data_IF_035365947870
#
_entry.id   IF_035365947870
#
_cell.length_a   1.000
_cell.length_b   1.000
_cell.length_c   1.000
_cell.angle_alpha   90.00
_cell.angle_beta   90.00
_cell.angle_gamma   90.00
#
_symmetry.space_group_name_H-M   'P 1'
#
loop_
_entity.id
_entity.type
_entity.pdbx_description
1 polymer ?
#
# COMPACT_ATOMS: atom_id res chain seq x y z
N UNK A 1 -27.53 -15.67 18.20
CA UNK A 1 -27.37 -14.83 17.02
C UNK A 1 -26.25 -13.99 17.55
N UNK A 2 -24.93 -14.50 16.50
CA UNK A 2 -23.96 -14.00 16.34
C UNK A 2 -23.44 -12.83 16.13
N UNK A 3 -22.74 -11.69 17.01
CA UNK A 3 -22.62 -10.04 16.81
C UNK A 3 -21.35 -10.28 16.08
N UNK A 4 -21.26 -10.07 14.76
CA UNK A 4 -20.19 -9.60 13.80
C UNK A 4 -19.45 -8.51 14.52
N UNK A 5 -18.55 -8.62 15.06
CA UNK A 5 -17.46 -7.88 15.51
C UNK A 5 -16.57 -6.73 14.52
N UNK A 6 -16.67 -5.38 14.43
CA UNK A 6 -17.01 -4.82 13.71
C UNK A 6 -15.14 -5.09 12.46
N UNK A 7 -14.32 -5.33 12.85
CA UNK A 7 -12.90 -5.63 12.14
C UNK A 7 -12.06 -6.44 12.65
N UNK A 8 -12.39 -7.76 12.72
CA UNK A 8 -11.52 -9.19 12.83
C UNK A 8 -10.92 -9.13 11.40
N UNK A 9 -9.38 -9.20 11.78
CA UNK A 9 -8.52 -9.50 10.37
C UNK A 9 -7.36 -11.43 10.98
N UNK A 10 -8.42 -11.73 10.32
CA UNK A 10 -7.62 -12.84 10.41
C UNK A 10 -6.55 -13.46 9.83
N UNK A 11 -5.93 -12.46 8.77
CA UNK A 11 -4.65 -13.35 7.77
C UNK A 11 -3.33 -12.34 8.52
N UNK A 12 -2.85 -13.58 8.64
CA UNK A 12 -0.96 -13.48 8.91
C UNK A 12 -0.56 -12.68 7.90
N UNK A 13 -0.71 -12.53 6.74
CA UNK A 13 -0.87 -11.61 5.66
C UNK A 13 -0.60 -10.06 6.01
N UNK A 14 -1.99 -9.66 6.48
CA UNK A 14 -2.67 -8.51 6.44
C UNK A 14 -1.85 -7.93 8.24
N UNK A 15 -1.52 -8.78 8.98
CA UNK A 15 -1.29 -8.52 10.57
C UNK A 15 -0.05 -8.53 10.07
N UNK A 16 1.00 -9.51 9.65
CA UNK A 16 2.66 -9.65 9.21
C UNK A 16 2.83 -7.59 8.68
N UNK A 17 1.56 -7.30 7.84
CA UNK A 17 1.85 -5.97 7.22
C UNK A 17 1.67 -4.69 8.43
N UNK A 18 0.74 -5.06 9.08
CA UNK A 18 0.71 -3.75 10.25
C UNK A 18 1.47 -4.02 11.04
N UNK A 19 2.24 -5.34 11.91
CA UNK A 19 3.38 -5.14 12.49
C UNK A 19 4.08 -4.74 12.05
N UNK A 20 4.95 -4.81 10.40
CA UNK A 20 5.91 -4.34 10.18
C UNK A 20 5.86 -2.76 10.06
N UNK A 21 4.44 -2.31 9.91
CA UNK A 21 4.12 -0.57 9.65
C UNK A 21 4.59 -0.53 10.94
N UNK A 22 3.83 -1.07 12.34
CA UNK A 22 3.97 -0.59 13.61
C UNK A 22 5.21 -0.30 13.89
N UNK A 23 6.39 -1.29 14.08
CA UNK A 23 7.56 -1.70 14.11
C UNK A 23 8.70 -0.64 13.44
N UNK A 24 8.17 -0.25 12.25
CA UNK A 24 8.52 1.08 11.71
C UNK A 24 8.37 2.27 12.04
N UNK A 25 6.98 2.75 12.71
CA UNK A 25 6.68 4.05 13.49
C UNK A 25 7.55 4.22 14.65
N UNK A 26 8.08 3.13 15.39
CA UNK A 26 8.74 3.11 16.56
C UNK A 26 10.03 3.52 16.46
N UNK A 27 10.34 3.37 15.36
CA UNK A 27 11.96 3.35 14.71
C UNK A 27 12.08 4.43 13.76
N UNK A 28 11.35 5.52 13.63
CA UNK A 28 11.58 6.83 13.10
C UNK A 28 10.50 7.91 13.36
N UNK A 29 10.69 8.64 14.95
CA UNK A 29 9.79 9.57 15.08
C UNK A 29 9.92 10.46 14.60
N UNK A 30 10.81 10.96 13.64
CA UNK A 30 10.75 11.94 12.63
C UNK A 30 10.98 12.18 11.27
N UNK A 31 10.37 11.34 10.65
CA UNK A 31 9.59 11.43 9.67
C UNK A 31 8.40 12.33 9.42
N UNK A 32 8.40 13.67 8.41
CA UNK A 32 7.44 13.78 8.23
C UNK A 32 6.05 13.71 7.44
N UNK A 33 6.29 12.06 7.08
CA UNK A 33 5.21 11.28 6.52
C UNK A 33 4.84 10.29 7.24
N UNK A 34 3.40 10.45 8.36
CA UNK A 34 2.77 9.55 9.16
C UNK A 34 1.68 9.02 8.74
N UNK A 35 1.94 7.44 8.18
CA UNK A 35 0.46 7.21 7.23
C UNK A 35 -0.43 6.43 8.47
N UNK A 36 -1.21 6.51 7.28
CA UNK A 36 -2.95 6.81 7.66
C UNK A 36 -3.31 5.46 7.38
N UNK A 37 -3.93 4.48 8.50
CA UNK A 37 -3.98 3.05 8.00
C UNK A 37 -5.46 2.97 8.05
N UNK A 38 -6.22 2.68 7.27
CA UNK A 38 -7.87 2.47 7.23
C UNK A 38 -7.69 0.90 6.59
N UNK A 39 -8.82 0.34 7.75
CA UNK A 39 -9.12 -1.02 7.71
C UNK A 39 -10.28 -0.97 7.15
N UNK A 40 -11.01 -2.30 6.46
CA UNK A 40 -12.44 -2.11 5.90
C UNK A 40 -12.69 -3.54 5.50
N UNK A 41 -13.93 -4.25 5.72
CA UNK A 41 -14.31 -5.43 5.52
C UNK A 41 -14.87 -4.96 3.91
N UNK A 42 -14.60 -5.85 2.43
CA UNK A 42 -14.86 -5.30 1.34
C UNK A 42 -16.08 -6.87 1.07
N UNK A 43 -16.78 -6.98 0.21
CA UNK A 43 -17.65 -7.99 0.21
C UNK A 43 -17.58 -7.89 -1.64
N UNK A 44 -16.69 -9.29 -1.91
CA UNK A 44 -16.32 -9.35 -3.00
C UNK A 44 -16.87 -10.99 -3.36
N UNK A 45 -17.79 -10.74 -4.54
CA UNK A 45 -18.57 -12.21 -5.02
C UNK A 45 -19.61 -12.66 -3.28
N UNK A 46 -20.02 -11.98 -2.80
CA UNK A 46 -20.60 -12.06 -1.51
C UNK A 46 -20.01 -12.60 -0.26
N UNK A 47 -18.76 -12.90 -0.69
CA UNK A 47 -17.84 -13.21 0.56
C UNK A 47 -17.22 -11.95 1.33
N UNK A 48 -17.29 -11.83 2.77
CA UNK A 48 -16.67 -10.50 3.13
C UNK A 48 -15.05 -11.13 3.15
N UNK A 49 -14.53 -10.30 2.67
CA UNK A 49 -13.18 -9.91 2.56
C UNK A 49 -12.09 -8.98 3.69
N UNK A 50 -11.23 -9.07 4.26
CA UNK A 50 -10.74 -7.99 4.58
C UNK A 50 -10.01 -7.51 4.09
N UNK A 51 -9.76 -5.88 3.90
CA UNK A 51 -8.73 -4.98 3.67
C UNK A 51 -8.09 -4.42 4.00
N UNK A 52 -7.00 -4.16 3.90
CA UNK A 52 -6.40 -3.15 4.80
C UNK A 52 -5.79 -2.08 3.99
N UNK A 53 -5.99 -0.04 3.95
CA UNK A 53 -5.32 0.48 2.90
C UNK A 53 -4.59 1.01 3.79
N UNK A 54 -3.18 1.38 3.05
CA UNK A 54 -1.79 2.05 3.68
C UNK A 54 -2.11 3.63 2.75
N UNK A 55 -2.18 4.45 3.56
CA UNK A 55 -2.00 6.22 2.98
C UNK A 55 -0.93 6.82 3.71
N UNK A 56 -0.18 7.10 2.55
CA UNK A 56 1.18 7.87 2.96
C UNK A 56 0.94 9.25 1.97
N UNK A 57 0.88 10.14 3.01
CA UNK A 57 0.71 11.52 2.12
C UNK A 57 1.51 12.26 2.48
N UNK A 58 2.50 12.87 1.23
CA UNK A 58 4.20 13.42 1.65
C UNK A 58 3.52 15.20 0.88
N UNK A 59 4.40 15.83 1.33
CA UNK A 59 3.77 17.34 1.32
C UNK A 59 2.11 17.51 0.88
N UNK A 60 1.81 18.35 0.07
CA UNK A 60 0.04 19.03 -0.19
C UNK A 60 -0.43 18.40 -1.10
N UNK A 61 0.36 17.82 -2.15
CA UNK A 61 0.20 17.03 -3.32
C UNK A 61 0.81 15.64 -3.66
N UNK A 62 1.82 15.00 -2.84
CA UNK A 62 1.87 13.48 -3.02
C UNK A 62 1.34 12.58 -2.35
N UNK A 63 1.05 11.41 -2.95
CA UNK A 63 0.21 10.38 -2.07
C UNK A 63 1.01 9.26 -2.76
N UNK A 64 0.80 8.18 -1.87
CA UNK A 64 0.88 6.86 -1.87
C UNK A 64 -0.17 6.11 -1.21
N UNK A 65 -0.85 5.29 -2.64
CA UNK A 65 -1.87 4.35 -1.63
C UNK A 65 -1.62 3.08 -1.80
N UNK A 66 -1.56 2.09 -0.69
CA UNK A 66 -1.42 0.63 -0.63
C UNK A 66 -2.54 0.29 -0.44
N UNK A 67 -3.35 -0.65 -0.94
CA UNK A 67 -4.52 -1.32 -0.62
C UNK A 67 -4.10 -3.41 -0.60
N UNK A 68 -4.57 -3.75 0.67
CA UNK A 68 -4.11 -4.94 0.93
C UNK A 68 -5.05 -5.99 1.23
N UNK A 69 -5.13 -6.97 0.35
CA UNK A 69 -6.15 -7.98 0.71
C UNK A 69 -5.84 -9.22 1.53
N UNK A 70 -6.88 -9.98 2.34
CA UNK A 70 -6.16 -11.19 2.94
C UNK A 70 -6.17 -12.30 2.33
N UNK A 71 -6.18 -12.22 0.44
CA UNK A 71 -5.74 -13.31 0.02
C UNK A 71 -4.54 -12.66 -1.09
N UNK A 72 -3.83 -11.88 -0.11
CA UNK A 72 -2.35 -11.43 -1.10
C UNK A 72 -2.82 -10.63 -2.19
N UNK A 73 -3.97 -10.15 -2.59
CA UNK A 73 -3.97 -9.13 -3.49
C UNK A 73 -3.46 -8.10 -3.00
N UNK A 74 -2.58 -7.30 -3.82
CA UNK A 74 -2.34 -5.80 -3.73
C UNK A 74 -2.42 -4.82 -4.50
N UNK A 75 -3.03 -3.76 -4.72
CA UNK A 75 -3.29 -2.60 -5.40
C UNK A 75 -2.40 -1.20 -5.33
N UNK A 76 -1.77 -0.69 -5.78
CA UNK A 76 -1.00 0.69 -5.77
C UNK A 76 -1.07 1.60 -6.40
N UNK A 77 -1.36 2.91 -5.52
CA UNK A 77 -1.21 4.02 -6.76
C UNK A 77 -0.64 4.75 -6.08
N UNK A 78 0.62 5.53 -6.69
CA UNK A 78 1.14 6.94 -6.48
C UNK A 78 0.81 7.97 -7.21
N UNK A 79 1.29 9.22 -6.75
CA UNK A 79 0.98 10.16 -7.62
C UNK A 79 1.31 11.27 -6.73
N UNK A 80 1.34 12.64 -8.01
CA UNK A 80 1.38 13.83 -7.99
C UNK A 80 0.78 14.60 -8.31
N UNK A 81 -0.58 15.56 -7.38
CA UNK A 81 -1.09 16.23 -8.13
C UNK A 81 -0.68 17.74 -8.33
N UNK A 82 -1.39 17.98 -9.58
CA UNK A 82 -0.83 19.35 -9.45
C UNK A 82 -2.00 21.22 -9.01
N UNK A 83 -1.34 22.14 -8.29
CA UNK A 83 -1.93 22.67 -7.79
C UNK A 83 -3.16 23.46 -8.22
N UNK A 84 -3.19 23.67 -9.81
CA UNK A 84 -4.53 23.51 -10.33
C UNK A 84 -5.05 22.89 -10.87
N UNK A 85 -4.87 21.69 -10.28
CA UNK A 85 -5.85 20.52 -10.40
C UNK A 85 -5.19 19.80 -11.74
N UNK A 86 -5.84 18.21 -11.75
CA UNK A 86 -4.96 17.05 -12.71
C UNK A 86 -3.85 17.24 -12.16
N UNK A 87 -2.88 15.63 -12.69
CA UNK A 87 -1.80 15.21 -11.73
C UNK A 87 -0.52 15.53 -12.92
N UNK A 88 0.61 15.71 -11.99
CA UNK A 88 2.14 15.81 -12.81
C UNK A 88 2.21 14.68 -12.80
N UNK A 89 2.28 13.34 -12.13
CA UNK A 89 2.01 12.20 -12.64
C UNK A 89 1.28 11.03 -11.65
N UNK A 90 1.28 10.00 -12.41
CA UNK A 90 0.24 8.68 -11.42
C UNK A 90 1.28 7.59 -12.00
N UNK A 91 0.75 6.93 -11.05
CA UNK A 91 1.26 5.06 -11.53
C UNK A 91 0.81 4.15 -10.47
N UNK A 92 0.34 3.04 -11.10
CA UNK A 92 -0.48 2.33 -10.48
C UNK A 92 0.03 1.18 -10.81
N UNK A 93 -0.42 -0.22 -10.26
CA UNK A 93 0.09 -1.48 -10.37
C UNK A 93 -0.70 -2.51 -9.27
N UNK A 94 -0.83 -3.52 -9.53
CA UNK A 94 -1.58 -4.35 -8.70
C UNK A 94 -1.52 -5.70 -9.76
N UNK A 95 -1.44 -6.66 -8.38
CA UNK A 95 -1.33 -8.35 -8.61
C UNK A 95 -1.01 -8.96 -7.35
N UNK A 96 -0.26 -9.70 -7.16
CA UNK A 96 -0.23 -10.44 -5.96
C UNK A 96 0.91 -10.61 -5.38
N UNK A 97 0.76 -10.39 -3.93
CA UNK A 97 2.63 -10.42 -3.63
C UNK A 97 2.79 -12.08 -3.23
N UNK A 98 3.80 -13.24 -3.88
CA UNK A 98 4.12 -14.05 -3.81
C UNK A 98 5.33 -14.73 -2.05
N UNK A 99 5.71 -13.53 -2.12
CA UNK A 99 7.00 -13.50 -0.82
C UNK A 99 6.11 -14.05 0.57
N UNK A 100 7.70 -14.59 1.25
CA UNK A 100 7.49 -15.05 2.59
C UNK A 100 7.74 -14.22 3.58
N UNK A 101 8.40 -13.33 3.33
CA UNK A 101 8.98 -12.17 4.02
C UNK A 101 8.11 -11.19 3.93
N UNK A 102 6.55 -10.79 3.53
CA UNK A 102 5.43 -10.03 3.04
C UNK A 102 5.35 -8.78 3.60
N UNK A 103 5.20 -8.44 5.16
CA UNK A 103 5.68 -7.10 5.81
C UNK A 103 6.51 -6.06 5.42
N UNK A 104 7.57 -6.58 6.20
CA UNK A 104 9.20 -6.29 5.87
C UNK A 104 9.40 -5.89 3.86
N UNK A 105 9.22 -6.61 3.59
CA UNK A 105 9.84 -6.54 2.24
C UNK A 105 8.50 -5.06 1.32
N UNK A 106 7.17 -5.28 2.35
CA UNK A 106 6.21 -4.08 1.56
C UNK A 106 6.65 -2.64 2.31
N UNK A 107 7.07 -2.70 3.27
CA UNK A 107 7.51 -1.68 3.95
C UNK A 107 8.68 -0.97 3.54
N UNK A 108 9.81 -1.94 2.78
CA UNK A 108 10.96 -1.83 2.37
C UNK A 108 10.51 -0.52 1.09
N UNK A 109 9.64 -1.54 -0.13
CA UNK A 109 9.43 -0.98 -1.16
C UNK A 109 8.58 0.64 -0.92
N UNK A 110 7.82 0.44 0.36
CA UNK A 110 6.64 1.88 0.44
C UNK A 110 7.68 3.13 0.48
N UNK A 111 8.81 2.49 1.54
CA UNK A 111 9.76 3.84 1.71
C UNK A 111 10.59 3.92 0.84
N UNK A 112 11.22 2.94 -0.38
CA UNK A 112 11.84 3.13 -1.32
C UNK A 112 11.06 4.43 -2.41
N UNK A 113 9.49 3.90 -2.55
CA UNK A 113 8.71 4.69 -3.42
C UNK A 113 8.64 6.10 -2.74
N UNK A 114 8.48 6.41 -1.81
CA UNK A 114 7.95 7.91 -0.74
C UNK A 114 9.91 8.71 -0.87
N UNK A 115 10.62 7.76 -1.21
CA UNK A 115 12.05 8.29 -1.86
C UNK A 115 12.02 9.06 -2.92
N UNK A 116 11.79 8.17 -3.69
CA UNK A 116 12.11 7.73 -5.40
C UNK A 116 10.95 9.31 -5.83
N UNK A 117 9.89 9.37 -4.71
CA UNK A 117 8.73 10.46 -4.80
C UNK A 117 9.42 11.45 -4.49
N UNK A 118 10.14 11.41 -3.50
CA UNK A 118 10.61 13.25 -3.27
C UNK A 118 12.23 13.63 -3.82
N UNK A 119 13.25 12.45 -4.46
CA UNK A 119 13.99 13.01 -4.95
C UNK A 119 13.98 13.97 -6.54
N UNK A 120 12.63 13.45 -7.30
CA UNK A 120 12.43 13.81 -8.43
C UNK A 120 11.48 14.49 -8.44
N UNK A 121 12.44 15.90 -9.37
CA UNK A 121 12.00 17.09 -9.76
C UNK A 121 11.03 16.83 -11.17
N UNK A 122 11.60 15.57 -11.98
CA UNK A 122 10.29 14.84 -13.13
C UNK A 122 9.88 13.95 -12.92
N UNK A 123 8.85 13.53 -12.83
CA UNK A 123 8.05 12.28 -12.39
C UNK A 123 8.25 11.10 -13.02
N UNK A 124 9.31 10.10 -12.10
CA UNK A 124 9.92 9.25 -12.85
C UNK A 124 8.63 7.51 -12.73
N UNK A 125 7.66 7.48 -13.50
CA UNK A 125 6.65 5.98 -12.96
C UNK A 125 7.81 4.98 -12.83
N UNK A 126 9.06 4.93 -14.02
CA UNK A 126 9.51 3.82 -14.52
C UNK A 126 10.29 3.37 -12.98
N UNK A 127 11.09 4.17 -12.02
CA UNK A 127 11.73 3.99 -11.21
C UNK A 127 10.41 3.19 -9.97
N UNK A 128 9.16 3.45 -9.87
CA UNK A 128 8.47 3.15 -9.07
C UNK A 128 7.83 1.50 -9.66
N UNK A 129 8.20 1.26 -10.70
CA UNK A 129 7.77 -0.15 -11.56
C UNK A 129 8.71 -0.57 -11.28
N UNK A 130 9.84 0.04 -11.13
CA UNK A 130 11.56 -0.79 -11.03
C UNK A 130 11.27 -1.17 -9.15
N UNK A 131 10.69 -0.68 -8.75
CA UNK A 131 10.60 -1.06 -7.06
C UNK A 131 9.59 -1.99 -7.56
N UNK A 132 8.39 -2.28 -7.62
CA UNK A 132 7.13 -3.11 -7.33
C UNK A 132 7.20 -3.87 -7.90
N UNK A 133 7.67 -4.11 -9.56
CA UNK A 133 7.74 -5.16 -10.44
C UNK A 133 8.03 -6.72 -9.87
N UNK A 134 9.63 -6.35 -8.84
CA UNK A 134 9.85 -7.63 -8.41
C UNK A 134 9.09 -8.61 -7.25
N UNK A 135 8.36 -7.87 -6.62
CA UNK A 135 7.32 -7.72 -5.58
C UNK A 135 6.11 -8.61 -6.22
N UNK A 136 5.51 -7.70 -6.80
CA UNK A 136 4.21 -7.90 -7.29
C UNK A 136 4.07 -8.70 -8.53
N UNK A 137 3.72 -10.24 -8.41
CA UNK A 137 3.62 -11.26 -9.80
C UNK A 137 2.12 -10.55 -9.65
N UNK A 138 1.89 -10.30 -11.75
CA UNK A 138 0.77 -10.13 -12.30
C UNK A 138 0.38 -11.39 -12.96
N UNK A 139 -0.78 -11.63 -12.36
CA UNK A 139 -1.17 -12.86 -12.95
C UNK A 139 -2.91 -12.50 -12.63
N UNK A 140 -4.31 -13.20 -13.59
CA UNK A 140 -5.45 -13.01 -13.90
C UNK A 140 -5.64 -13.33 -12.42
N UNK A 141 -6.78 -12.27 -12.03
CA UNK A 141 -7.61 -11.92 -10.45
C UNK A 141 -8.51 -13.35 -10.79
N UNK A 142 -8.34 -14.42 -10.26
CA UNK A 142 -9.12 -15.31 -10.11
C UNK A 142 -10.13 -14.92 -9.21
N UNK A 143 -11.32 -14.54 -9.95
CA UNK A 143 -12.61 -13.68 -9.84
C UNK A 143 -13.17 -14.45 -9.11
#
# INVERSE_FOLDING_TARGET
>A
MASASPHHIDSSFLLDALDALKQRQATLPNQDVAPAIHRAIEFQGGVPRARIEILFQQCRSQMLSIHLWEDRAISLHAGEAMPNGGWMFRYGSAGRFPGPNEGPELMAAAEASLLAMSDSSEADPERLEAIWRPLIAKGPRLA
#
